data_IF_277742499017
#
_entry.id   IF_277742499017
#
_cell.length_a   1.000
_cell.length_b   1.000
_cell.length_c   1.000
_cell.angle_alpha   90.00
_cell.angle_beta   90.00
_cell.angle_gamma   90.00
#
_symmetry.space_group_name_H-M   'P 1'
#
loop_
_entity.id
_entity.type
_entity.pdbx_description
1 polymer ?
#
# COMPACT_ATOMS: atom_id res chain seq x y z
N UNK A 1 -1.33 -12.14 2.29
CA UNK A 1 -0.82 -11.11 3.09
C UNK A 1 -0.96 -10.38 4.29
N UNK A 2 -0.09 -9.81 5.10
CA UNK A 2 0.08 -8.95 6.38
C UNK A 2 -0.99 -8.12 5.96
N UNK A 3 -1.80 -7.93 6.79
CA UNK A 3 -3.10 -7.08 6.79
C UNK A 3 -2.43 -6.02 7.57
N UNK A 4 -1.84 -5.79 8.73
CA UNK A 4 -1.54 -4.63 9.52
C UNK A 4 0.01 -4.06 9.24
N UNK A 5 0.99 -4.80 8.38
CA UNK A 5 1.66 -4.48 7.06
C UNK A 5 1.10 -3.63 6.18
N UNK A 6 0.40 -3.97 5.87
CA UNK A 6 -0.89 -3.44 4.16
C UNK A 6 -1.12 -1.72 5.37
N UNK A 7 -1.64 -2.43 5.90
CA UNK A 7 -2.52 -0.91 6.46
C UNK A 7 -1.79 0.15 7.22
N UNK A 8 -0.51 -0.25 7.80
CA UNK A 8 0.47 1.17 8.02
C UNK A 8 1.31 1.71 6.82
N UNK A 9 1.57 0.98 5.46
CA UNK A 9 2.17 1.03 4.36
C UNK A 9 1.24 1.89 3.66
N UNK A 10 0.15 1.28 3.76
CA UNK A 10 -1.35 2.89 3.24
C UNK A 10 -1.37 3.92 4.04
N UNK A 11 -1.33 3.52 5.40
CA UNK A 11 -1.40 5.00 6.47
C UNK A 11 -0.37 6.05 5.89
N UNK A 12 0.76 5.43 5.93
CA UNK A 12 2.18 6.32 5.88
C UNK A 12 2.13 7.14 4.05
N UNK A 13 1.00 5.94 2.75
CA UNK A 13 0.67 7.02 1.59
C UNK A 13 0.13 8.07 1.74
N UNK A 14 -0.71 7.83 2.45
CA UNK A 14 -2.19 8.57 2.86
C UNK A 14 -1.94 10.17 3.55
N UNK A 15 -1.64 10.95 2.67
CA UNK A 15 -1.10 12.50 2.96
C UNK A 15 -1.91 13.05 4.29
N UNK A 16 -1.26 13.85 4.60
CA UNK A 16 -1.43 14.76 5.89
C UNK A 16 -3.33 15.26 6.10
N UNK A 17 -4.32 15.17 5.31
CA UNK A 17 -5.87 15.14 5.37
C UNK A 17 -6.37 14.51 5.57
N UNK A 18 -6.11 12.88 5.97
CA UNK A 18 -6.94 11.96 6.07
C UNK A 18 -7.75 11.63 5.28
N UNK A 19 -8.28 12.09 4.24
CA UNK A 19 -8.81 11.94 3.54
C UNK A 19 -8.56 10.57 2.78
N UNK A 20 -9.52 9.78 2.77
CA UNK A 20 -9.42 8.41 1.71
C UNK A 20 -10.74 8.90 0.83
N UNK A 21 -10.65 8.61 -0.35
CA UNK A 21 -11.72 8.83 -1.27
C UNK A 21 -12.67 7.53 -2.04
N UNK A 22 -14.01 7.95 -2.27
CA UNK A 22 -14.66 6.54 -2.43
C UNK A 22 -13.94 5.49 -3.19
N UNK A 23 -13.03 5.79 -4.56
CA UNK A 23 -12.62 5.06 -5.19
C UNK A 23 -11.41 4.24 -4.23
N UNK A 24 -10.52 4.80 -3.42
CA UNK A 24 -9.62 4.26 -2.39
C UNK A 24 -10.24 3.62 -1.45
N UNK A 25 -11.79 3.72 -1.04
CA UNK A 25 -12.27 2.79 -0.40
C UNK A 25 -12.73 1.47 -0.73
N UNK A 26 -13.29 1.52 -2.07
CA UNK A 26 -13.86 0.62 -2.78
C UNK A 26 -12.59 -0.65 -2.72
N UNK A 27 -11.44 0.35 -3.65
CA UNK A 27 -10.11 -0.58 -4.37
C UNK A 27 -9.42 -1.16 -3.01
N UNK A 28 -10.02 -0.94 -1.16
CA UNK A 28 -9.05 -1.19 -0.51
C UNK A 28 -10.41 -2.23 0.02
N UNK A 29 -11.83 -2.20 -0.08
CA UNK A 29 -12.58 -3.02 0.61
C UNK A 29 -12.16 -4.69 -0.80
N UNK A 30 -12.27 -4.32 -2.47
CA UNK A 30 -11.96 -5.31 -2.99
C UNK A 30 -10.49 -6.38 -2.67
N UNK A 31 -9.93 -5.35 -2.23
CA UNK A 31 -8.21 -5.69 -1.49
C UNK A 31 -8.32 -7.16 -0.22
N UNK A 32 -9.26 -6.15 0.77
CA UNK A 32 -9.78 -7.14 1.77
C UNK A 32 -10.84 -8.43 1.66
N UNK A 33 -11.30 -7.90 0.50
CA UNK A 33 -11.79 -9.48 0.13
C UNK A 33 -11.40 -10.65 -0.22
N UNK A 34 -10.46 -10.28 -1.24
CA UNK A 34 -9.01 -10.87 -2.24
C UNK A 34 -8.22 -11.78 -0.97
N UNK A 35 -7.96 -10.47 0.28
CA UNK A 35 -6.87 -11.38 1.45
C UNK A 35 -7.83 -11.91 2.30
N UNK A 36 -9.24 -11.86 2.39
CA UNK A 36 -10.09 -12.22 3.53
C UNK A 36 -9.94 -11.75 5.31
N UNK A 37 -9.66 -10.23 4.82
CA UNK A 37 -9.65 -8.88 5.88
C UNK A 37 -11.09 -8.70 5.75
N UNK A 38 -11.25 -8.90 7.59
CA UNK A 38 -13.05 -8.55 7.81
C UNK A 38 -13.01 -7.28 8.67
N UNK A 39 -12.36 -5.60 7.74
CA UNK A 39 -12.13 -4.87 9.14
C UNK A 39 -12.66 -3.31 8.53
N UNK A 40 -13.12 -2.55 8.82
CA UNK A 40 -13.05 -1.60 8.27
C UNK A 40 -12.24 -0.81 7.99
N UNK A 41 -11.86 -0.31 6.91
CA UNK A 41 -10.82 0.51 6.54
C UNK A 41 -10.35 1.84 7.60
N UNK A 42 -11.58 2.50 7.66
CA UNK A 42 -11.50 3.79 8.70
C UNK A 42 -11.24 4.15 10.07
N UNK A 43 -11.62 2.62 10.77
CA UNK A 43 -11.51 2.31 11.94
C UNK A 43 -9.79 2.00 12.11
N UNK A 44 -9.30 1.24 10.98
CA UNK A 44 -7.85 0.42 10.62
C UNK A 44 -6.88 1.82 10.46
N UNK A 45 -7.71 2.58 9.80
CA UNK A 45 -6.38 3.71 9.55
C UNK A 45 -6.38 5.12 11.23
N UNK A 46 -8.10 5.37 11.55
CA UNK A 46 -7.98 6.12 12.67
C UNK A 46 -7.05 5.77 13.96
N UNK A 47 -7.05 4.13 14.27
CA UNK A 47 -6.61 3.53 15.31
C UNK A 47 -4.45 3.95 15.02
N UNK A 48 -4.32 4.38 14.01
CA UNK A 48 -2.50 4.66 13.62
C UNK A 48 -2.69 6.25 13.54
N UNK A 49 -3.55 6.86 13.50
CA UNK A 49 -2.87 8.48 13.58
C UNK A 49 -2.54 8.89 14.82
N UNK A 50 -2.62 8.19 16.42
CA UNK A 50 -1.88 8.61 17.58
C UNK A 50 0.33 8.10 17.01
N UNK A 51 0.52 7.59 16.21
CA UNK A 51 1.29 6.31 15.75
C UNK A 51 2.45 7.62 15.49
N UNK A 52 3.71 7.63 15.54
CA UNK A 52 5.19 7.94 14.81
C UNK A 52 5.54 7.37 14.15
N UNK A 53 4.73 8.18 12.71
CA UNK A 53 5.09 7.91 11.30
C UNK A 53 6.73 7.87 11.31
N UNK A 54 7.54 8.71 11.58
CA UNK A 54 9.12 8.23 11.45
C UNK A 54 9.19 6.58 11.85
N UNK A 55 8.90 6.25 13.15
CA UNK A 55 9.16 4.98 13.87
C UNK A 55 8.32 3.69 12.71
N UNK A 56 7.17 4.40 12.95
CA UNK A 56 5.91 3.34 11.73
C UNK A 56 6.67 3.00 10.46
N UNK A 57 7.33 4.12 9.86
CA UNK A 57 7.70 3.56 8.56
C UNK A 57 9.05 2.43 8.52
N UNK A 58 10.22 2.74 9.73
CA UNK A 58 11.20 1.86 9.72
C UNK A 58 10.52 0.77 10.57
N UNK A 59 10.18 0.22 11.38
CA UNK A 59 9.14 -0.85 11.39
C UNK A 59 8.52 -1.52 10.49
N UNK A 60 7.60 -1.06 9.40
CA UNK A 60 7.00 -1.38 7.78
C UNK A 60 8.79 -2.10 7.21
N UNK A 61 9.67 -1.17 6.74
CA UNK A 61 10.61 -1.41 5.95
C UNK A 61 11.44 -2.44 6.79
N UNK A 62 11.75 -3.03 7.84
CA UNK A 62 12.01 -3.64 8.62
C UNK A 62 11.40 -4.87 8.61
N UNK A 63 9.65 -5.17 8.43
CA UNK A 63 8.90 -6.27 8.62
C UNK A 63 9.37 -6.60 6.92
N UNK A 64 8.92 -5.56 6.05
CA UNK A 64 9.14 -6.26 4.72
C UNK A 64 10.55 -6.85 3.84
N UNK A 65 11.38 -6.76 4.96
CA UNK A 65 12.57 -7.28 4.90
C UNK A 65 12.65 -8.46 5.25
N UNK A 66 11.76 -8.77 6.01
CA UNK A 66 11.37 -10.30 6.46
C UNK A 66 10.64 -10.78 5.84
N UNK A 67 9.81 -10.50 4.75
CA UNK A 67 9.10 -11.21 3.59
C UNK A 67 9.53 -11.64 2.65
N UNK A 68 8.49 -12.30 1.60
CA UNK A 68 9.27 -12.94 0.23
C UNK A 68 9.53 -11.78 -0.59
N UNK A 69 10.56 -12.37 -1.44
CA UNK A 69 10.61 -10.85 -2.58
C UNK A 69 9.53 -11.17 -3.46
N UNK A 70 8.39 -12.05 -3.56
CA UNK A 70 6.81 -11.70 -3.81
C UNK A 70 6.19 -11.09 -3.22
N UNK A 71 6.17 -11.47 -1.80
CA UNK A 71 5.10 -10.53 -1.01
C UNK A 71 5.32 -8.97 -0.84
N UNK A 72 7.19 -8.88 -1.18
CA UNK A 72 7.74 -7.67 -1.55
C UNK A 72 7.07 -6.81 -2.73
N UNK A 73 7.27 -7.73 -3.77
CA UNK A 73 6.93 -6.66 -4.88
C UNK A 73 5.05 -6.51 -4.95
N UNK A 74 4.52 -7.76 -4.48
CA UNK A 74 2.44 -7.95 -4.53
C UNK A 74 2.58 -6.32 -3.36
N UNK A 75 3.23 -6.10 -2.46
CA UNK A 75 2.80 -5.26 -1.57
C UNK A 75 2.91 -3.65 -2.29
N UNK A 76 4.54 -3.52 -2.50
CA UNK A 76 4.88 -2.15 -3.56
C UNK A 76 3.77 -2.45 -4.82
N UNK A 77 3.20 -3.31 -5.81
CA UNK A 77 2.39 -3.22 -6.34
C UNK A 77 0.76 -2.75 -6.15
N UNK A 78 0.30 -3.42 -5.05
CA UNK A 78 -0.81 -2.71 -4.02
C UNK A 78 -1.18 -1.31 -3.85
N UNK A 79 0.46 -0.89 -3.37
CA UNK A 79 0.22 0.32 -2.75
C UNK A 79 0.50 1.80 -3.96
N UNK A 80 1.01 1.16 -5.36
CA UNK A 80 0.94 1.46 -6.62
C UNK A 80 -0.48 1.22 -7.37
N UNK A 81 -1.76 0.59 -6.62
CA UNK A 81 -2.30 0.58 -6.94
C UNK A 81 -3.65 1.08 -6.52
N UNK A 82 -3.45 1.53 -5.27
CA UNK A 82 -4.08 2.69 -4.24
C UNK A 82 -4.31 4.00 -4.47
N UNK A 83 -2.36 4.32 -4.99
CA UNK A 83 -2.06 5.73 -4.89
C UNK A 83 -2.14 5.91 -6.39
N UNK A 84 -2.65 5.15 -7.51
CA UNK A 84 -3.27 5.76 -8.51
C UNK A 84 -5.05 5.74 -8.61
N UNK A 85 -5.75 5.39 -7.23
CA UNK A 85 -7.20 5.80 -7.73
C UNK A 85 -7.67 6.70 -7.87
N UNK A 86 -6.73 7.91 -7.61
CA UNK A 86 -7.75 8.79 -7.66
C UNK A 86 -7.40 9.35 -9.23
N UNK A 87 -6.32 8.94 -10.00
CA UNK A 87 -5.92 9.35 -11.12
C UNK A 87 -4.48 9.28 -10.62
N UNK A 88 -3.55 10.25 -11.23
CA UNK A 88 -1.96 10.62 -10.93
C UNK A 88 -1.93 10.75 -9.53
N UNK A 89 -0.92 9.28 -9.28
CA UNK A 89 0.01 9.47 -8.01
C UNK A 89 0.58 10.71 -7.82
N UNK A 90 0.38 11.25 -6.60
CA UNK A 90 1.00 12.61 -5.95
C UNK A 90 2.40 12.06 -5.69
N UNK A 91 3.43 13.16 -6.14
CA UNK A 91 5.27 13.31 -5.62
C UNK A 91 5.17 12.96 -4.70
N UNK A 92 4.29 13.00 -3.43
CA UNK A 92 5.20 12.12 -1.83
C UNK A 92 4.92 11.03 -1.87
N UNK A 93 3.67 10.55 -2.51
CA UNK A 93 3.23 8.66 -2.89
C UNK A 93 4.09 8.43 -3.34
N UNK A 94 4.66 8.87 -4.54
CA UNK A 94 5.35 8.32 -5.63
C UNK A 94 7.23 8.21 -4.79
N UNK A 95 7.61 9.37 -4.17
CA UNK A 95 8.80 9.24 -3.27
C UNK A 95 8.62 8.42 -1.82
N UNK A 96 7.70 8.17 -0.95
CA UNK A 96 7.94 7.05 -0.72
C UNK A 96 8.36 5.97 -1.07
N UNK A 97 7.18 5.22 -2.00
CA UNK A 97 7.08 3.80 -2.57
C UNK A 97 8.74 3.51 -3.48
N UNK A 98 9.36 4.74 -3.80
CA UNK A 98 10.33 4.46 -4.39
C UNK A 98 11.23 4.56 -3.40
N UNK A 99 11.47 5.28 -2.48
CA UNK A 99 12.45 4.94 -1.13
C UNK A 99 12.67 3.38 -1.23
N UNK A 100 10.87 2.85 -0.42
CA UNK A 100 11.06 1.08 0.12
C UNK A 100 11.64 0.75 -1.00
N UNK A 101 10.82 0.45 -2.13
CA UNK A 101 11.21 -0.34 -3.00
C UNK A 101 12.67 -0.36 -3.98
N UNK A 102 12.88 0.21 -4.10
CA UNK A 102 14.31 0.99 -4.60
C UNK A 102 15.57 0.93 -3.90
N UNK A 103 15.30 1.86 -2.96
CA UNK A 103 16.55 2.09 -1.63
C UNK A 103 16.52 0.90 -0.52
N UNK A 104 15.33 0.61 -0.27
CA UNK A 104 15.04 -0.29 1.05
C UNK A 104 15.21 -1.93 0.74
N UNK A 105 14.37 -2.30 -0.25
CA UNK A 105 14.30 -3.79 -0.93
C UNK A 105 15.41 -4.05 -2.32
N UNK A 106 15.63 -3.10 -2.39
CA UNK A 106 16.69 -3.29 -4.17
C UNK A 106 15.66 -4.18 -5.33
N UNK A 107 14.44 -3.73 -5.40
CA UNK A 107 12.98 -4.48 -6.38
C UNK A 107 13.07 -4.45 -7.64
N UNK A 108 13.45 -4.83 -8.65
CA UNK A 108 12.89 -4.46 -9.91
C UNK A 108 12.02 -3.66 -9.89
N UNK A 109 11.99 -2.43 -10.63
CA UNK A 109 10.47 -1.79 -11.16
C UNK A 109 9.72 -2.17 -12.07
N UNK A 110 10.40 -3.15 -12.69
CA UNK A 110 9.22 -3.85 -13.89
C UNK A 110 8.64 -5.33 -13.66
N UNK A 111 9.35 -5.85 -12.53
CA UNK A 111 8.58 -6.84 -11.84
C UNK A 111 7.02 -6.03 -11.12
N UNK A 112 7.01 -4.98 -10.39
CA UNK A 112 6.22 -4.37 -9.53
C UNK A 112 5.35 -3.81 -10.42
N UNK A 113 5.79 -3.43 -11.66
CA UNK A 113 4.93 -3.02 -13.03
C UNK A 113 3.97 -3.60 -13.40
N UNK A 114 4.80 -4.76 -14.12
CA UNK A 114 4.01 -5.78 -14.54
C UNK A 114 3.04 -6.69 -13.20
N UNK A 115 3.38 -6.86 -11.94
CA UNK A 115 2.14 -7.08 -10.76
C UNK A 115 1.31 -5.73 -10.71
N UNK A 116 1.43 -4.82 -11.09
CA UNK A 116 0.78 -3.59 -10.72
C UNK A 116 -0.64 -3.84 -11.67
N UNK A 117 -0.40 -4.38 -13.09
CA UNK A 117 -0.85 -4.47 -14.07
C UNK A 117 -2.11 -5.47 -14.39
N UNK A 118 -1.35 -6.75 -13.29
CA UNK A 118 -1.76 -7.65 -13.12
C UNK A 118 -3.06 -7.61 -12.26
N UNK A 119 -2.91 -7.23 -11.45
CA UNK A 119 -3.64 -6.06 -10.12
C UNK A 119 -4.86 -5.65 -10.29
N UNK A 120 -4.66 -4.51 -11.23
CA UNK A 120 -5.30 -3.29 -12.12
C UNK A 120 -6.66 -4.75 -12.78
N UNK A 121 -5.88 -5.60 -13.64
CA UNK A 121 -7.15 -6.22 -13.93
C UNK A 121 -8.08 -7.19 -13.27
N UNK A 122 -7.40 -7.53 -11.68
CA UNK A 122 -8.26 -8.02 -11.01
C UNK A 122 -9.04 -7.50 -10.03
N UNK A 123 -8.77 -6.01 -9.81
CA UNK A 123 -9.58 -5.24 -8.45
C UNK A 123 -10.75 -3.92 -9.54
N UNK A 124 -9.90 -4.31 -10.74
CA UNK A 124 -11.13 -2.96 -11.81
C UNK A 124 -11.68 -4.27 -13.02
N UNK A 125 -11.73 -5.08 -13.15
CA UNK A 125 -12.82 -5.61 -13.60
C UNK A 125 -14.11 -5.52 -12.99
N UNK A 126 -15.27 -5.70 -13.53
CA UNK A 126 -16.34 -5.07 -13.38
C UNK A 126 -17.11 -6.53 -12.92
#
# INVERSE_FOLDING_TARGET
>A
MNKHLFNRLYFLLVTSDDEISEKEIVLWKKIAELNKFNDDIHQQLNSLKATDRVQMRKSCVEELKHTSKEQQINLMALLCVMANADGFMHKAEWELIYSIYHKELKLNQLEILETQLQLKKTLLSA
#
